data_IF_619602893357
#
_entry.id   IF_619602893357
#
_cell.length_a   1.000
_cell.length_b   1.000
_cell.length_c   1.000
_cell.angle_alpha   90.00
_cell.angle_beta   90.00
_cell.angle_gamma   90.00
#
_symmetry.space_group_name_H-M   'P 1'
#
loop_
_entity.id
_entity.type
_entity.pdbx_description
1 polymer ?
#
# COMPACT_ATOMS: atom_id res chain seq x y z
N UNK A 1 17.78 6.98 -24.39
CA UNK A 1 18.27 6.41 -23.45
C UNK A 1 18.08 5.33 -22.90
N UNK A 2 19.70 4.84 -22.66
CA UNK A 2 19.30 3.47 -21.99
C UNK A 2 19.15 2.96 -20.64
N UNK A 3 18.46 4.14 -19.57
CA UNK A 3 17.86 4.04 -18.52
C UNK A 3 16.92 5.14 -18.59
N UNK A 4 15.65 4.44 -18.72
CA UNK A 4 14.37 5.46 -18.79
C UNK A 4 13.34 4.86 -17.80
N UNK A 5 13.36 5.94 -16.67
CA UNK A 5 12.36 5.49 -15.57
C UNK A 5 11.65 6.34 -15.61
N UNK A 6 10.47 6.65 -14.84
CA UNK A 6 9.61 8.00 -14.61
C UNK A 6 10.05 8.84 -13.49
N UNK A 7 9.26 9.85 -13.52
CA UNK A 7 9.87 10.86 -12.52
C UNK A 7 9.19 9.99 -11.00
N UNK A 8 10.10 10.46 -10.14
CA UNK A 8 9.96 9.79 -8.76
C UNK A 8 8.62 9.40 -8.01
N UNK A 9 7.53 10.18 -8.33
CA UNK A 9 6.58 9.98 -8.03
C UNK A 9 5.55 9.03 -8.61
N UNK A 10 6.06 8.51 -9.41
CA UNK A 10 5.19 7.44 -9.85
C UNK A 10 5.94 6.17 -10.36
N UNK A 11 7.49 6.02 -9.70
CA UNK A 11 8.16 5.16 -9.57
C UNK A 11 7.37 3.89 -8.59
N UNK A 12 6.73 3.91 -7.39
CA UNK A 12 6.00 2.75 -6.46
C UNK A 12 4.94 2.19 -7.77
N UNK A 13 4.25 3.32 -8.83
CA UNK A 13 3.64 2.32 -9.60
C UNK A 13 4.08 1.79 -10.58
N UNK A 14 5.00 2.44 -11.69
CA UNK A 14 6.20 1.80 -12.35
C UNK A 14 6.39 0.42 -11.69
N UNK A 15 6.65 0.55 -10.11
CA UNK A 15 7.23 -0.75 -9.90
C UNK A 15 6.42 -2.41 -10.21
N UNK A 16 5.17 -1.61 -9.48
CA UNK A 16 4.03 -2.98 -9.28
C UNK A 16 3.57 -3.44 -10.95
N UNK A 17 3.82 -2.51 -12.22
CA UNK A 17 3.60 -2.93 -13.44
C UNK A 17 4.51 -3.73 -13.60
N UNK A 18 5.95 -3.80 -13.50
CA UNK A 18 6.62 -4.17 -13.58
C UNK A 18 7.39 -5.78 -13.08
N UNK A 19 6.77 -5.61 -12.06
CA UNK A 19 6.56 -6.99 -11.09
C UNK A 19 6.01 -7.95 -11.95
N UNK A 20 4.84 -7.89 -12.26
CA UNK A 20 3.88 -8.80 -13.33
C UNK A 20 4.75 -9.51 -14.39
N UNK A 21 4.85 -10.28 -14.59
CA UNK A 21 5.48 -11.12 -16.30
C UNK A 21 4.33 -11.08 -17.30
N UNK A 22 3.67 -10.15 -16.94
CA UNK A 22 2.07 -9.89 -17.79
C UNK A 22 1.90 -8.83 -17.99
N UNK A 23 1.52 -8.40 -19.54
CA UNK A 23 1.21 -6.72 -20.02
C UNK A 23 -0.10 -6.70 -19.58
N UNK A 24 -1.01 -7.74 -19.62
CA UNK A 24 -2.13 -7.05 -19.45
C UNK A 24 -2.79 -6.96 -17.62
N UNK A 25 -1.67 -7.81 -16.93
CA UNK A 25 -2.02 -8.17 -15.65
C UNK A 25 -1.46 -7.00 -14.79
N UNK A 26 -0.22 -6.43 -15.87
CA UNK A 26 0.82 -5.33 -14.82
C UNK A 26 0.05 -4.18 -15.07
N UNK A 27 -0.02 -3.95 -16.21
CA UNK A 27 -1.39 -2.45 -16.29
C UNK A 27 -2.24 -2.79 -15.44
N UNK A 28 -3.19 -3.73 -15.10
CA UNK A 28 -4.14 -3.79 -14.17
C UNK A 28 -3.99 -3.61 -13.28
N UNK A 29 -2.90 -4.32 -12.49
CA UNK A 29 -2.42 -3.92 -11.10
C UNK A 29 -1.80 -2.36 -10.78
N UNK A 30 -1.63 -1.88 -11.58
CA UNK A 30 -0.68 -0.34 -11.83
C UNK A 30 -1.97 0.52 -11.55
N UNK A 31 -3.05 0.52 -12.46
CA UNK A 31 -4.21 0.68 -12.27
C UNK A 31 -4.98 0.80 -10.82
N UNK A 32 -5.12 -0.82 -10.16
CA UNK A 32 -5.92 -1.10 -9.45
C UNK A 32 -5.07 -0.15 -8.09
N UNK A 33 -3.78 -0.55 -8.34
CA UNK A 33 -2.75 0.26 -7.19
C UNK A 33 -3.40 1.85 -6.65
N UNK A 34 -3.63 2.49 -8.11
CA UNK A 34 -4.13 4.07 -7.38
C UNK A 34 -5.67 4.16 -7.43
N UNK A 35 -6.55 2.98 -8.49
CA UNK A 35 -8.01 3.03 -8.11
C UNK A 35 -8.21 2.85 -6.01
N UNK A 36 -7.48 1.46 -5.41
CA UNK A 36 -7.93 1.18 -4.64
C UNK A 36 -7.40 2.25 -3.40
N UNK A 37 -6.68 3.23 -3.42
CA UNK A 37 -6.60 4.72 -2.80
C UNK A 37 -7.82 5.17 -2.82
N UNK A 38 -8.36 5.63 -3.65
CA UNK A 38 -9.55 5.99 -3.69
C UNK A 38 -10.34 5.55 -3.09
N UNK A 39 -10.69 3.70 -2.97
CA UNK A 39 -11.31 3.14 -2.29
C UNK A 39 -11.54 3.32 -0.75
N UNK A 40 -10.71 3.64 -0.19
CA UNK A 40 -10.23 3.70 1.18
C UNK A 40 -11.60 4.11 1.94
N UNK A 41 -11.90 5.01 1.53
CA UNK A 41 -13.54 4.92 2.67
C UNK A 41 -14.66 3.90 2.68
N UNK A 42 -14.96 3.34 1.97
CA UNK A 42 -15.40 1.82 2.05
C UNK A 42 -14.35 0.72 2.33
N UNK A 43 -12.70 0.33 2.58
CA UNK A 43 -12.43 -0.42 2.75
C UNK A 43 -12.18 -0.60 4.45
N UNK A 44 -11.75 0.84 4.93
CA UNK A 44 -11.58 1.12 5.79
C UNK A 44 -13.12 1.29 6.59
N UNK A 45 -13.12 -0.04 7.84
CA UNK A 45 -14.50 0.19 8.10
C UNK A 45 -14.03 0.50 9.96
N UNK A 46 -13.36 1.04 10.58
CA UNK A 46 -13.25 1.44 11.59
C UNK A 46 -13.99 2.44 12.06
N UNK A 47 -14.64 2.85 12.75
CA UNK A 47 -15.48 3.50 13.71
C UNK A 47 -14.61 5.27 13.71
N UNK A 48 -13.50 4.31 14.38
CA UNK A 48 -11.97 5.21 14.78
C UNK A 48 -11.31 6.23 13.81
N UNK A 49 -11.53 7.67 13.54
CA UNK A 49 -10.69 8.00 12.23
C UNK A 49 -9.00 7.93 12.79
N UNK A 50 -9.36 8.47 13.71
CA UNK A 50 -7.54 9.15 14.40
C UNK A 50 -6.84 7.97 14.63
N UNK A 51 -6.04 7.63 13.76
CA UNK A 51 -4.70 6.26 14.14
C UNK A 51 -4.17 6.31 15.43
N UNK A 52 -4.40 7.70 16.03
CA UNK A 52 -3.74 7.91 17.61
C UNK A 52 -4.80 6.39 18.58
N UNK A 53 -6.10 6.63 18.31
CA UNK A 53 -6.97 5.78 19.18
C UNK A 53 -6.96 4.38 19.01
N UNK A 54 -6.46 4.24 17.17
CA UNK A 54 -6.56 2.80 16.85
C UNK A 54 -5.40 1.33 17.55
N UNK A 55 -5.97 0.52 17.51
CA UNK A 55 -5.31 -1.02 17.83
C UNK A 55 -3.86 -0.78 17.66
N UNK A 56 -2.89 -1.37 18.01
CA UNK A 56 -1.46 -1.39 17.68
C UNK A 56 -1.20 -2.33 16.32
N UNK A 57 -2.12 -3.31 16.17
CA UNK A 57 -1.97 -4.24 14.52
C UNK A 57 -2.42 -2.85 14.00
N UNK A 58 -3.05 -1.89 13.80
CA UNK A 58 -3.35 -1.04 12.92
C UNK A 58 -2.11 -0.12 12.48
N UNK A 59 -1.29 0.36 13.48
CA UNK A 59 -0.31 0.63 13.13
C UNK A 59 0.89 0.01 12.59
N UNK A 60 0.80 -0.96 12.94
CA UNK A 60 1.90 -2.54 12.41
C UNK A 60 1.60 -2.32 11.20
N UNK A 61 0.53 -1.75 10.43
CA UNK A 61 -0.12 -2.01 9.12
C UNK A 61 0.15 -1.46 8.65
N UNK A 62 0.40 -0.09 9.12
CA UNK A 62 1.00 0.99 8.35
C UNK A 62 2.14 1.32 7.90
N UNK A 63 2.87 1.00 9.17
CA UNK A 63 4.09 1.33 8.84
C UNK A 63 4.41 0.49 8.14
N UNK A 64 3.86 -0.87 7.68
CA UNK A 64 4.81 -1.99 6.85
C UNK A 64 4.14 -1.38 5.77
N UNK A 65 3.14 -0.89 5.38
CA UNK A 65 2.81 -0.20 3.72
C UNK A 65 3.50 1.48 3.80
N UNK A 66 3.86 1.97 4.67
CA UNK A 66 4.72 2.81 4.28
C UNK A 66 6.26 2.47 3.81
N UNK A 67 6.42 1.73 4.59
CA UNK A 67 8.11 1.23 4.29
C UNK A 67 7.89 0.19 2.91
N UNK A 68 6.82 -0.61 2.69
CA UNK A 68 6.18 -1.44 1.24
C UNK A 68 6.37 0.24 0.06
N UNK A 69 6.36 0.92 0.33
CA UNK A 69 5.76 2.26 -0.57
C UNK A 69 7.06 2.62 -1.27
N UNK A 70 7.96 2.98 0.07
CA UNK A 70 9.31 3.53 -0.17
C UNK A 70 10.33 2.54 -0.73
N UNK A 71 10.00 1.31 -0.69
CA UNK A 71 10.73 0.21 -0.97
C UNK A 71 10.43 0.21 -2.65
N UNK A 72 9.11 0.24 -3.06
CA UNK A 72 8.93 0.41 -4.53
C UNK A 72 9.09 1.75 -4.93
N UNK A 73 9.36 2.71 -4.84
CA UNK A 73 9.62 3.78 -5.36
C UNK A 73 11.23 3.74 -5.73
N UNK A 74 12.09 3.09 -4.42
CA UNK A 74 13.80 2.53 -5.52
C UNK A 74 13.48 1.56 -6.21
N UNK A 75 13.16 0.54 -6.05
CA UNK A 75 13.20 -0.76 -6.97
C UNK A 75 12.55 0.11 -8.78
N UNK A 76 11.25 0.81 -8.81
CA UNK A 76 11.22 1.37 -9.70
C UNK A 76 11.92 2.70 -10.16
N UNK A 77 12.70 3.12 -9.82
CA UNK A 77 13.68 4.34 -9.76
C UNK A 77 15.41 3.85 -10.46
N UNK A 78 15.17 2.18 -10.30
CA UNK A 78 16.49 1.52 -10.45
C UNK A 78 16.42 0.35 -11.68
N UNK A 79 17.19 -0.11 -12.35
CA UNK A 79 17.93 -0.83 -13.33
C UNK A 79 17.18 -2.33 -12.59
N UNK A 80 16.26 -3.06 -12.95
CA UNK A 80 15.59 -4.47 -12.76
C UNK A 80 16.86 -5.54 -12.79
N UNK A 81 17.33 -6.00 -12.00
CA UNK A 81 17.92 -7.49 -12.03
C UNK A 81 17.26 -8.50 -10.91
N UNK A 82 17.28 -9.95 -11.26
CA UNK A 82 16.33 -10.47 -10.90
C UNK A 82 16.22 -10.73 -9.12
N UNK A 83 16.89 -10.22 -8.34
CA UNK A 83 16.70 -9.89 -6.74
C UNK A 83 16.18 -8.92 -6.96
N UNK A 84 15.73 -7.90 -7.60
CA UNK A 84 14.87 -6.47 -7.42
C UNK A 84 13.52 -6.91 -7.84
N UNK A 85 13.12 -8.03 -9.21
CA UNK A 85 11.91 -8.36 -9.48
C UNK A 85 11.52 -9.12 -8.25
N UNK A 86 11.70 -10.01 -7.87
CA UNK A 86 11.49 -10.66 -6.69
C UNK A 86 11.07 -9.33 -5.51
N UNK A 87 11.96 -8.61 -5.07
CA UNK A 87 11.93 -7.67 -3.96
C UNK A 87 10.46 -6.60 -4.53
N UNK A 88 10.36 -6.68 -5.87
CA UNK A 88 8.85 -6.12 -6.59
C UNK A 88 8.42 -6.63 -6.24
N UNK A 89 7.76 -8.44 -6.42
CA UNK A 89 6.70 -8.89 -6.38
C UNK A 89 6.34 -9.14 -5.17
N UNK A 90 7.08 -9.31 -4.21
CA UNK A 90 6.80 -9.12 -2.69
C UNK A 90 6.24 -8.18 -2.18
N UNK A 91 7.15 -7.13 -2.43
CA UNK A 91 6.57 -5.33 -2.24
C UNK A 91 5.47 -5.33 -3.29
N UNK A 92 4.87 -5.51 -4.38
CA UNK A 92 3.68 -5.61 -4.80
C UNK A 92 2.52 -6.27 -3.92
N UNK A 93 2.73 -7.55 -3.55
CA UNK A 93 1.46 -8.26 -2.72
C UNK A 93 1.35 -7.65 -1.78
N UNK A 94 2.52 -7.06 -1.10
CA UNK A 94 2.19 -6.23 0.13
C UNK A 94 1.61 -5.26 0.20
N UNK A 95 1.96 -4.04 -0.82
CA UNK A 95 1.20 -3.09 -1.23
C UNK A 95 -0.45 -3.27 -0.66
N UNK A 96 -0.71 -4.88 -1.68
CA UNK A 96 -2.18 -4.87 -2.02
C UNK A 96 -2.84 -5.74 -0.15
N UNK A 97 -1.91 -6.33 0.53
CA UNK A 97 -2.19 -6.81 1.64
C UNK A 97 -2.36 -6.19 2.93
N UNK A 98 -2.12 -4.71 2.74
CA UNK A 98 -2.55 -3.54 3.36
C UNK A 98 -3.57 -3.37 3.21
N UNK A 99 -4.76 -3.68 2.41
CA UNK A 99 -6.01 -2.94 2.12
C UNK A 99 -6.91 -4.39 2.36
N UNK A 100 -6.64 -5.40 1.89
CA UNK A 100 -7.06 -6.72 2.28
C UNK A 100 -7.21 -6.62 4.18
N UNK A 101 -5.77 -6.37 4.79
CA UNK A 101 -6.05 -6.84 6.21
C UNK A 101 -6.72 -5.58 6.35
N UNK A 102 -6.89 -4.39 6.29
CA UNK A 102 -7.35 -3.20 6.70
C UNK A 102 -8.90 -3.44 6.28
N UNK A 103 -9.53 -4.03 5.66
CA UNK A 103 -10.63 -4.58 5.42
C UNK A 103 -11.51 -5.30 6.47
N UNK A 104 -10.34 -6.93 6.48
CA UNK A 104 -10.63 -7.50 7.76
C UNK A 104 -10.89 -7.29 8.72
N UNK A 105 -9.99 -6.35 9.40
CA UNK A 105 -9.33 -6.08 11.24
C UNK A 105 -10.43 -5.14 11.20
N UNK A 106 -10.47 -4.11 10.67
CA UNK A 106 -11.16 -2.95 11.15
C UNK A 106 -12.24 -2.61 11.57
N UNK A 107 -13.29 -3.44 10.46
CA UNK A 107 -14.50 -3.65 11.50
C UNK A 107 -14.64 -3.47 12.99
N UNK A 108 -13.92 -4.78 13.13
CA UNK A 108 -14.17 -4.99 15.00
C UNK A 108 -12.59 -4.81 15.47
N UNK A 109 -12.28 -3.91 15.18
CA UNK A 109 -10.56 -3.55 16.04
C UNK A 109 -11.12 -3.00 17.59
N UNK A 110 -9.69 -3.03 18.43
CA UNK A 110 -10.52 -2.68 20.09
C UNK A 110 -9.51 -1.37 19.92
N UNK A 111 -10.66 -0.31 20.04
CA UNK A 111 -10.03 1.15 19.70
C UNK A 111 -9.73 1.75 21.35
N UNK A 112 -8.92 2.64 22.05
CA UNK A 112 -8.69 3.58 22.80
C UNK A 112 -9.57 3.83 23.27
N UNK A 113 -10.45 4.62 24.37
CA UNK A 113 -11.38 5.35 24.09
C UNK A 113 -10.51 7.00 23.63
N UNK A 114 -11.98 7.47 23.32
CA UNK A 114 -11.53 8.89 22.52
C UNK A 114 -11.83 10.14 23.24
N UNK A 115 -11.24 10.99 23.97
CA UNK A 115 -11.61 12.20 24.48
C UNK A 115 -12.84 12.85 24.54
N UNK A 116 -13.37 12.85 25.42
CA UNK A 116 -14.69 13.38 26.24
C UNK A 116 -15.86 14.37 25.35
N UNK A 117 -14.92 14.85 24.79
CA UNK A 117 -15.86 16.19 23.62
C UNK A 117 -15.65 15.25 22.28
N UNK A 118 -15.22 14.34 22.03
CA UNK A 118 -15.66 13.41 20.67
C UNK A 118 -16.55 12.50 20.83
N UNK A 119 -17.05 12.19 22.05
CA UNK A 119 -18.23 11.55 22.75
C UNK A 119 -19.41 12.18 22.63
N UNK A 120 -20.37 12.85 21.69
CA UNK A 120 -21.41 13.21 21.71
C UNK A 120 -22.53 12.28 21.61
#
# INVERSE_FOLDING_TARGET
PEHIFPVWYFTPFYAILRAIPDKLIGVAAMGASIVVLALLPWVDRGRVKSVRYRCGFHKWNIAGFVVTFVLLGWVGATPQTDLKTIISQICTVTYFMFFVLLFVYSKNEKTKPLPERLTK
#
